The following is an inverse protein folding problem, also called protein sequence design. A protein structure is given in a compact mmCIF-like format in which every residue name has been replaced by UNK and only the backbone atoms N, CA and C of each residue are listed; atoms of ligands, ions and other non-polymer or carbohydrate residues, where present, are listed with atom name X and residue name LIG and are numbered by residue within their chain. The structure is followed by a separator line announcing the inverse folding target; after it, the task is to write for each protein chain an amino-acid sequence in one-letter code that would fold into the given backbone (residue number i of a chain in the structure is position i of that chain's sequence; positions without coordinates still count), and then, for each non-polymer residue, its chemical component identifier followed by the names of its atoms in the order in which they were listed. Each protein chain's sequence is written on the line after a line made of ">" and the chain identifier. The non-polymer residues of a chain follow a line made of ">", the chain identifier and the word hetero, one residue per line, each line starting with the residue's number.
data_IF_444118645548
#
_entry.id   IF_444118645548
#
_cell.length_a   1.000
_cell.length_b   1.000
_cell.length_c   1.000
_cell.angle_alpha   90.00
_cell.angle_beta   90.00
_cell.angle_gamma   90.00
#
_symmetry.space_group_name_H-M   'P 1'
#
loop_
_entity.id
_entity.type
_entity.pdbx_description
1 polymer ?
#
# COMPACT_ATOMS: atom_id res chain seq x y z
N UNK A 1 23.64 8.51 32.95
CA UNK A 1 23.71 8.43 31.59
C UNK A 1 22.57 9.44 31.13
N UNK A 2 22.07 10.45 30.91
CA UNK A 2 21.09 11.59 30.17
C UNK A 2 20.27 11.21 29.11
N UNK A 3 19.07 10.86 29.08
CA UNK A 3 18.23 10.58 28.15
C UNK A 3 18.45 11.50 26.86
N UNK A 4 19.07 12.48 26.66
CA UNK A 4 19.85 13.85 26.17
C UNK A 4 20.95 12.94 25.22
N UNK A 5 21.64 12.39 25.93
CA UNK A 5 23.12 11.91 25.21
C UNK A 5 22.56 10.93 24.39
N UNK A 6 21.90 9.70 24.95
CA UNK A 6 21.68 8.54 23.85
C UNK A 6 20.21 9.39 22.74
N UNK A 7 20.07 10.55 22.79
CA UNK A 7 19.25 10.69 21.43
C UNK A 7 20.14 11.25 20.20
N UNK A 8 21.00 12.32 20.93
CA UNK A 8 22.36 12.43 19.87
C UNK A 8 23.22 11.74 19.40
N UNK A 9 23.89 10.61 20.29
CA UNK A 9 24.32 9.76 19.70
C UNK A 9 23.53 8.74 18.36
N UNK A 10 21.63 7.85 18.85
CA UNK A 10 21.61 7.78 17.82
C UNK A 10 21.39 8.81 16.83
N UNK A 11 21.46 9.92 16.74
CA UNK A 11 21.27 11.21 15.51
C UNK A 11 22.49 11.05 14.73
N UNK A 12 23.41 11.11 15.41
CA UNK A 12 24.97 11.21 14.75
C UNK A 12 25.43 9.72 14.06
N UNK A 13 24.82 9.01 14.62
CA UNK A 13 25.23 7.70 13.98
C UNK A 13 23.98 7.01 12.50
N UNK A 14 22.90 7.90 12.93
CA UNK A 14 21.92 8.17 11.71
C UNK A 14 22.62 8.93 10.55
N UNK A 15 23.07 9.95 10.91
CA UNK A 15 23.93 10.91 9.54
C UNK A 15 25.34 9.89 8.99
N UNK A 16 25.74 9.79 9.86
CA UNK A 16 27.28 8.97 9.45
C UNK A 16 26.59 7.67 8.00
N UNK A 17 25.31 7.17 8.27
CA UNK A 17 24.53 5.76 7.78
C UNK A 17 24.19 6.09 6.03
N UNK A 18 23.78 7.40 6.41
CA UNK A 18 23.25 8.33 5.53
C UNK A 18 23.55 9.25 5.01
N UNK A 19 24.88 9.58 4.90
CA UNK A 19 25.60 10.41 3.86
C UNK A 19 25.53 10.70 2.73
N UNK A 20 24.39 10.53 1.84
CA UNK A 20 23.87 10.95 0.68
C UNK A 20 24.00 12.62 0.92
N UNK A 21 24.80 13.17 0.31
CA UNK A 21 24.52 14.85 0.91
C UNK A 21 23.43 14.90 0.07
N UNK A 22 22.24 15.23 0.87
CA UNK A 22 21.30 16.06 0.54
C UNK A 22 21.68 17.61 -0.19
N UNK A 23 22.04 17.59 -1.33
CA UNK A 23 21.39 18.48 -2.03
C UNK A 23 20.12 18.67 -2.89
N UNK A 24 19.29 19.62 -2.31
CA UNK A 24 17.90 20.15 -3.06
C UNK A 24 18.28 19.91 -4.76
N UNK A 25 17.52 19.37 -5.38
CA UNK A 25 17.94 19.66 -6.80
C UNK A 25 17.89 21.37 -6.98
N UNK A 26 19.19 22.05 -7.40
CA UNK A 26 18.88 22.92 -7.95
C UNK A 26 18.93 23.16 -9.21
N UNK A 27 18.61 22.10 -10.34
CA UNK A 27 18.31 22.14 -11.70
C UNK A 27 17.24 22.69 -11.84
N UNK A 28 16.75 23.82 -12.82
CA UNK A 28 15.56 24.55 -13.43
C UNK A 28 14.73 23.49 -13.58
N UNK A 29 13.53 23.60 -13.60
CA UNK A 29 12.38 22.78 -13.94
C UNK A 29 12.55 22.90 -15.52
N UNK A 30 13.11 21.57 -15.98
CA UNK A 30 12.95 21.36 -17.20
C UNK A 30 11.43 21.38 -17.73
N UNK A 31 11.12 21.65 -19.11
CA UNK A 31 9.84 22.26 -19.55
C UNK A 31 8.70 20.70 -20.18
N UNK A 32 8.91 19.75 -18.97
CA UNK A 32 8.27 18.73 -19.25
C UNK A 32 8.34 17.77 -17.71
N UNK A 33 8.03 18.29 -17.01
CA UNK A 33 7.87 17.64 -15.66
C UNK A 33 6.67 17.08 -15.33
N UNK A 34 6.53 15.58 -15.62
CA UNK A 34 5.62 14.88 -15.35
C UNK A 34 5.30 15.34 -13.57
N UNK A 35 4.66 14.68 -12.91
CA UNK A 35 4.60 14.78 -11.17
C UNK A 35 5.07 13.65 -11.01
N UNK A 36 5.04 13.41 -9.33
CA UNK A 36 5.79 11.88 -9.09
C UNK A 36 4.37 11.55 -8.50
N UNK A 37 4.65 10.17 -8.69
CA UNK A 37 3.21 9.07 -8.00
C UNK A 37 4.00 8.25 -7.33
N UNK A 38 4.14 8.04 -5.72
CA UNK A 38 4.70 6.92 -5.33
C UNK A 38 3.66 6.25 -4.74
N UNK A 39 3.84 4.82 -4.97
CA UNK A 39 2.47 3.56 -4.91
C UNK A 39 3.20 2.70 -3.75
N UNK A 40 2.43 2.27 -2.54
CA UNK A 40 2.24 0.86 -2.34
C UNK A 40 1.82 -0.35 -2.68
N UNK A 41 2.28 -1.85 -2.81
CA UNK A 41 2.17 -2.59 -2.99
C UNK A 41 0.74 -3.38 -3.30
N UNK A 42 0.96 -3.88 -1.39
CA UNK A 42 0.30 -4.94 -1.13
C UNK A 42 -0.80 -4.27 -0.97
N UNK A 43 -1.90 -4.99 -0.56
CA UNK A 43 -3.05 -4.11 -0.47
C UNK A 43 -3.45 -2.99 -1.32
N UNK A 44 -2.84 -2.29 -2.45
CA UNK A 44 -2.90 -1.31 -2.56
C UNK A 44 -2.82 -1.49 -4.44
N UNK A 45 -2.24 -2.65 -5.29
CA UNK A 45 -1.81 -2.50 -6.32
C UNK A 45 -1.99 -3.90 -6.77
N UNK A 46 -1.50 -5.03 -5.63
CA UNK A 46 -2.20 -6.52 -5.58
C UNK A 46 -2.21 -6.96 -4.15
N UNK A 47 -3.08 -8.09 -4.20
CA UNK A 47 -2.99 -9.26 -3.14
C UNK A 47 -2.29 -10.45 -3.24
N UNK A 48 -1.86 -10.76 -2.36
CA UNK A 48 -0.92 -12.32 -2.21
C UNK A 48 -1.29 -12.96 -1.24
N UNK A 49 -1.37 -14.34 -1.30
CA UNK A 49 -1.39 -15.32 -0.43
C UNK A 49 -0.13 -16.36 -0.35
N UNK A 50 0.42 -16.82 0.76
CA UNK A 50 1.41 -17.46 0.95
C UNK A 50 1.66 -18.74 1.33
N UNK A 51 -0.34 -19.40 0.87
CA UNK A 51 -0.04 -20.72 1.11
C UNK A 51 -1.19 -20.71 0.19
N UNK A 52 -1.54 -21.85 -0.09
CA UNK A 52 -2.60 -22.42 -0.80
C UNK A 52 -4.54 -22.38 -0.16
N UNK A 53 -4.44 -21.90 -0.98
CA UNK A 53 -6.14 -21.40 -0.52
C UNK A 53 -7.73 -21.33 -1.89
N UNK A 54 -8.33 -22.46 -1.42
CA UNK A 54 -8.88 -22.73 -2.29
C UNK A 54 -9.76 -21.76 -2.49
N UNK A 55 -10.41 -20.87 -1.95
CA UNK A 55 -11.47 -19.71 -2.09
C UNK A 55 -10.34 -18.35 -2.41
N UNK A 56 -9.37 -18.31 -2.36
CA UNK A 56 -8.62 -17.33 -3.01
C UNK A 56 -8.25 -17.24 -4.46
N UNK A 57 -9.27 -16.64 -5.37
CA UNK A 57 -9.04 -16.80 -7.09
C UNK A 57 -7.53 -15.85 -7.34
N UNK A 58 -6.31 -16.62 -7.55
CA UNK A 58 -5.19 -15.82 -7.60
C UNK A 58 -5.21 -16.09 -9.29
N UNK A 59 -4.22 -14.86 -10.05
CA UNK A 59 -4.14 -15.17 -11.49
C UNK A 59 -2.53 -16.09 -11.70
N UNK A 60 -1.66 -15.97 -10.62
CA UNK A 60 -0.30 -16.39 -10.69
C UNK A 60 0.50 -16.94 -9.85
N UNK A 61 1.29 -17.71 -9.78
CA UNK A 61 2.24 -18.49 -8.81
C UNK A 61 3.14 -17.73 -9.21
N UNK A 62 4.04 -17.27 -8.31
CA UNK A 62 5.36 -16.28 -8.43
C UNK A 62 6.02 -17.59 -7.25
N UNK A 63 7.34 -17.58 -7.88
CA UNK A 63 8.14 -18.26 -7.04
C UNK A 63 9.19 -17.56 -6.98
N UNK A 64 9.19 -16.95 -5.60
CA UNK A 64 10.56 -15.79 -5.18
C UNK A 64 11.22 -16.91 -4.18
N UNK A 65 12.89 -16.24 -4.41
CA UNK A 65 13.63 -16.78 -3.44
C UNK A 65 14.60 -15.69 -2.61
N UNK A 66 14.25 -15.97 -1.48
CA UNK A 66 15.07 -15.16 -0.29
C UNK A 66 15.52 -15.78 0.42
N UNK A 67 17.00 -15.28 0.56
CA UNK A 67 18.10 -15.72 1.56
C UNK A 67 17.95 -17.34 1.50
N UNK A 68 18.21 -18.05 0.21
CA UNK A 68 18.15 -19.45 -0.09
C UNK A 68 17.21 -20.12 -0.25
N UNK A 69 16.20 -19.83 0.29
CA UNK A 69 15.01 -20.25 0.82
C UNK A 69 13.96 -20.17 -0.53
N UNK A 70 12.86 -20.76 -1.41
CA UNK A 70 11.75 -20.58 -2.29
C UNK A 70 10.76 -20.50 -1.42
N UNK A 71 9.55 -19.71 -1.69
CA UNK A 71 8.37 -19.20 -1.37
C UNK A 71 7.31 -19.57 -2.56
N UNK A 72 7.01 -19.88 -2.72
CA UNK A 72 5.23 -19.94 -3.63
C UNK A 72 4.42 -18.45 -2.89
N UNK A 73 3.74 -17.61 -3.79
CA UNK A 73 3.27 -16.42 -3.70
C UNK A 73 2.21 -16.64 -4.97
N UNK A 74 0.79 -16.89 -4.06
CA UNK A 74 -0.81 -16.99 -4.67
C UNK A 74 -0.38 -15.30 -5.34
N UNK A 75 -0.63 -14.72 -6.53
CA UNK A 75 -1.22 -13.20 -6.34
C UNK A 75 -2.19 -13.08 -7.27
N UNK A 76 -2.79 -12.06 -6.84
CA UNK A 76 -4.05 -11.36 -8.43
C UNK A 76 -3.85 -9.54 -7.98
N UNK A 77 -3.98 -9.28 -9.32
CA UNK A 77 -3.80 -8.03 -9.34
C UNK A 77 -4.90 -7.32 -9.33
N UNK A 78 -5.14 -6.28 -8.75
CA UNK A 78 -6.36 -5.29 -8.46
C UNK A 78 -7.00 -4.82 -9.62
N UNK A 79 -8.09 -5.29 -9.83
CA UNK A 79 -9.05 -4.76 -11.74
C UNK A 79 -8.30 -3.80 -11.61
N UNK A 80 -8.26 -3.32 -13.01
CA UNK A 80 -7.74 -1.83 -13.54
C UNK A 80 -6.48 -1.86 -13.21
N UNK A 81 -5.73 -2.69 -12.47
CA UNK A 81 -4.67 -2.07 -12.58
C UNK A 81 -3.40 -1.56 -14.01
N UNK A 82 -3.62 -2.41 -15.08
CA UNK A 82 -2.84 -2.10 -16.31
C UNK A 82 -3.46 -0.98 -16.57
N UNK A 83 -4.57 -0.59 -16.53
CA UNK A 83 -5.19 0.89 -17.23
C UNK A 83 -4.05 1.90 -16.76
N UNK A 84 -4.76 1.60 -15.34
CA UNK A 84 -4.20 3.09 -14.58
C UNK A 84 -2.57 3.33 -14.38
N UNK A 85 -2.29 2.21 -14.45
CA UNK A 85 -0.56 2.29 -14.63
C UNK A 85 -0.23 3.39 -16.23
N UNK A 86 -0.72 2.56 -16.79
CA UNK A 86 -0.43 3.51 -18.50
C UNK A 86 -1.52 4.91 -18.18
N UNK A 87 -2.46 5.05 -17.68
CA UNK A 87 -2.82 6.40 -17.76
C UNK A 87 -2.07 7.43 -17.07
N UNK A 88 -1.84 6.54 -15.68
CA UNK A 88 -0.80 7.14 -14.43
C UNK A 88 0.64 8.07 -15.54
N UNK A 89 1.00 7.13 -16.28
CA UNK A 89 2.60 7.11 -16.60
C UNK A 89 2.53 8.19 -17.92
N UNK A 90 1.44 8.87 -18.08
CA UNK A 90 1.24 9.65 -18.92
C UNK A 90 1.85 11.25 -18.25
N UNK A 91 1.25 11.64 -17.11
CA UNK A 91 1.25 12.30 -16.42
C UNK A 91 2.27 12.46 -15.17
N UNK A 92 2.93 11.28 -14.90
CA UNK A 92 3.91 10.57 -13.48
C UNK A 92 4.92 9.99 -13.62
N UNK A 93 5.83 10.58 -13.18
CA UNK A 93 6.97 9.02 -13.16
C UNK A 93 6.04 8.47 -11.67
N UNK A 94 6.50 7.00 -12.22
CA UNK A 94 5.76 5.92 -11.14
C UNK A 94 6.56 5.80 -10.06
N UNK A 95 6.85 5.73 -9.31
CA UNK A 95 7.47 4.74 -7.87
C UNK A 95 6.88 3.79 -7.14
N UNK A 96 7.04 2.80 -6.56
CA UNK A 96 6.68 1.72 -6.06
C UNK A 96 7.45 1.86 -4.57
N UNK A 97 6.73 2.25 -3.36
CA UNK A 97 7.96 2.16 -2.15
C UNK A 97 6.92 1.42 -1.06
N UNK A 98 7.18 0.04 -0.92
CA UNK A 98 6.48 -0.78 -0.35
C UNK A 98 7.58 -1.41 1.18
N UNK A 99 6.38 -2.03 2.28
CA UNK A 99 7.40 -2.60 3.38
C UNK A 99 7.77 -3.91 3.05
N UNK A 100 7.30 -4.68 1.47
CA UNK A 100 7.80 -6.07 1.16
C UNK A 100 9.38 -5.94 1.18
N UNK A 101 9.71 -7.35 1.18
CA UNK A 101 11.31 -7.96 0.73
C UNK A 101 11.16 -7.36 -0.53
N UNK A 102 12.47 -7.15 -1.35
CA UNK A 102 13.45 -6.64 -2.39
C UNK A 102 12.94 -7.82 -3.31
N UNK A 103 13.13 -9.20 -3.20
CA UNK A 103 13.10 -10.28 -3.96
C UNK A 103 11.69 -10.40 -4.21
N UNK A 104 10.57 -10.27 -3.15
CA UNK A 104 8.97 -10.34 -3.21
C UNK A 104 9.05 -9.53 -4.65
N UNK A 105 9.06 -7.98 -3.86
CA UNK A 105 8.65 -6.46 -4.99
C UNK A 105 9.01 -7.09 -6.36
N UNK A 106 10.75 -7.13 -6.93
CA UNK A 106 11.03 -7.45 -7.89
C UNK A 106 10.45 -9.07 -9.05
N UNK A 107 10.17 -9.94 -8.08
CA UNK A 107 9.21 -10.93 -9.08
C UNK A 107 7.91 -10.44 -9.02
N UNK A 108 7.16 -9.17 -8.23
CA UNK A 108 5.26 -8.98 -8.28
C UNK A 108 5.64 -7.70 -9.46
N UNK A 109 6.78 -6.70 -9.78
CA UNK A 109 6.63 -5.77 -10.70
C UNK A 109 7.50 -6.69 -11.88
N UNK A 110 8.19 -7.71 -11.86
CA UNK A 110 8.44 -8.70 -13.12
C UNK A 110 7.40 -9.22 -13.76
N UNK A 111 6.25 -9.22 -13.04
CA UNK A 111 4.67 -9.47 -13.40
C UNK A 111 3.62 -8.66 -13.65
N UNK A 112 3.47 -7.55 -13.29
CA UNK A 112 2.59 -6.69 -13.16
C UNK A 112 2.93 -5.35 -14.33
N UNK A 113 4.23 -5.17 -14.42
CA UNK A 113 4.38 -3.87 -14.97
C UNK A 113 5.84 -4.68 -16.66
N UNK A 114 4.59 -5.11 -17.31
CA UNK A 114 5.38 -5.60 -18.65
C UNK A 114 5.69 -4.11 -19.65
N UNK A 115 5.41 -3.29 -19.47
CA UNK A 115 5.25 -2.26 -20.29
C UNK A 115 6.48 -1.07 -19.65
N UNK A 116 7.25 -1.69 -18.72
CA UNK A 116 8.41 -0.73 -17.87
C UNK A 116 7.84 0.70 -17.56
N UNK A 117 6.80 1.17 -17.11
CA UNK A 117 6.47 2.47 -16.51
C UNK A 117 5.89 2.82 -15.49
N UNK A 118 6.70 1.60 -14.70
CA UNK A 118 7.55 2.09 -12.75
C UNK A 118 8.60 2.87 -13.48
N UNK A 119 9.03 4.09 -12.83
CA UNK A 119 10.03 4.71 -12.78
C UNK A 119 11.57 3.77 -12.29
N UNK A 120 10.92 3.59 -10.52
CA UNK A 120 11.94 2.92 -9.75
C UNK A 120 11.06 2.09 -8.44
N UNK A 121 11.76 1.33 -7.67
CA UNK A 121 11.20 0.63 -6.55
C UNK A 121 12.06 0.64 -5.27
N UNK A 122 11.08 0.74 -4.02
CA UNK A 122 11.44 1.02 -2.82
C UNK A 122 11.31 0.16 -1.89
N UNK A 123 12.34 -1.23 -2.08
CA UNK A 123 11.31 -2.19 -1.18
C UNK A 123 12.30 -1.71 0.42
N UNK A 124 11.74 -2.89 1.31
CA UNK A 124 11.57 -2.79 2.78
C UNK A 124 13.29 -2.94 3.13
N UNK A 125 14.45 -3.04 2.39
CA UNK A 125 15.69 -2.25 2.82
C UNK A 125 15.91 -0.38 3.13
N UNK A 126 14.56 0.00 2.41
CA UNK A 126 14.03 1.79 2.08
C UNK A 126 13.73 2.26 3.31
N UNK A 127 12.91 1.08 4.20
CA UNK A 127 12.44 1.63 5.10
C UNK A 127 13.18 1.81 6.61
N UNK A 128 12.14 2.53 7.65
CA UNK A 128 12.80 2.89 8.66
C UNK A 128 11.65 2.13 9.72
N UNK A 129 11.91 1.03 10.51
CA UNK A 129 11.27 0.75 11.41
C UNK A 129 11.83 1.09 12.47
N UNK A 130 10.24 1.50 13.29
CA UNK A 130 10.56 1.89 14.36
C UNK A 130 9.33 1.72 15.44
N UNK A 131 9.63 1.05 16.30
CA UNK A 131 8.48 0.25 17.51
C UNK A 131 7.34 -0.79 16.59
N UNK A 132 7.95 -1.15 15.57
CA UNK A 132 6.92 -2.23 14.68
C UNK A 132 6.47 -1.14 13.08
N UNK A 133 6.41 0.34 13.22
CA UNK A 133 6.17 0.72 12.09
C UNK A 133 6.52 1.11 11.40
N UNK A 134 6.50 0.88 10.05
CA UNK A 134 7.47 1.26 8.75
C UNK A 134 6.89 2.46 7.96
N UNK A 135 8.27 3.23 8.24
CA UNK A 135 8.02 4.52 7.93
C UNK A 135 8.82 4.82 6.52
N UNK A 136 8.45 5.17 5.49
CA UNK A 136 8.79 5.00 3.88
C UNK A 136 8.95 6.72 4.10
N UNK A 137 10.67 6.71 3.97
CA UNK A 137 11.23 8.53 3.39
C UNK A 137 10.75 8.64 2.26
N UNK A 138 9.38 10.01 1.61
CA UNK A 138 9.81 10.03 0.56
C UNK A 138 11.07 11.01 0.07
N UNK A 139 11.52 11.72 0.52
CA UNK A 139 12.84 12.56 1.02
C UNK A 139 14.38 11.52 -0.08
N UNK A 140 14.42 9.68 -0.15
CA UNK A 140 15.12 9.01 -1.17
C UNK A 140 14.08 9.17 -2.51
N UNK A 141 13.62 9.62 -2.98
CA UNK A 141 12.71 9.75 -3.96
C UNK A 141 13.39 11.67 -4.12
N UNK A 142 14.04 11.52 -4.90
CA UNK A 142 14.95 12.80 -5.48
C UNK A 142 14.19 13.64 -5.96
N UNK A 143 13.21 14.51 -5.57
CA UNK A 143 11.78 15.02 -6.49
C UNK A 143 11.52 15.61 -5.19
N UNK A 144 11.05 17.08 -5.80
CA UNK A 144 10.14 18.23 -4.54
C UNK A 144 9.15 17.66 -4.05
N UNK A 145 8.59 17.66 -3.05
CA UNK A 145 7.38 17.17 -2.04
C UNK A 145 6.53 17.99 -2.62
N UNK A 146 6.57 19.73 -3.50
CA UNK A 146 5.02 19.60 -4.14
C UNK A 146 4.59 19.12 -4.96
N UNK A 147 5.42 18.05 -5.68
CA UNK A 147 5.36 17.06 -6.84
C UNK A 147 4.69 15.90 -6.90
N UNK A 148 5.07 14.92 -5.71
CA UNK A 148 4.85 14.08 -4.90
C UNK A 148 3.60 14.26 -4.60
N UNK A 149 2.54 13.12 -5.05
CA UNK A 149 1.70 12.06 -4.40
C UNK A 149 1.87 10.91 -3.95
N UNK A 150 1.67 10.65 -2.60
CA UNK A 150 1.71 9.06 -2.22
C UNK A 150 0.89 8.41 -1.56
N UNK A 151 0.07 7.35 -2.55
CA UNK A 151 -1.00 6.29 -1.88
C UNK A 151 -0.55 5.28 -1.66
N UNK A 152 -1.28 4.78 -0.26
CA UNK A 152 -1.07 3.35 0.63
C UNK A 152 -2.28 3.97 1.30
N UNK A 153 -2.58 1.89 1.65
CA UNK A 153 -3.88 1.67 2.18
C UNK A 153 -3.36 1.29 3.71
N UNK A 154 -2.40 1.74 4.14
CA UNK A 154 -2.14 1.66 5.66
C UNK A 154 -1.92 3.25 6.35
N UNK A 155 -3.00 3.78 6.65
CA UNK A 155 -2.72 5.10 7.44
C UNK A 155 -1.37 5.21 8.27
N UNK A 156 -0.52 4.54 8.57
CA UNK A 156 0.89 4.75 9.51
C UNK A 156 1.85 5.15 8.26
N UNK A 157 1.85 4.46 7.06
CA UNK A 157 2.47 5.23 6.22
C UNK A 157 2.90 6.97 6.29
N UNK A 158 1.28 7.82 6.36
CA UNK A 158 1.63 8.84 5.93
C UNK A 158 2.19 9.61 6.82
N UNK A 159 2.60 9.14 8.52
CA UNK A 159 2.72 9.81 9.88
C UNK A 159 3.59 10.80 9.29
N UNK A 160 4.64 10.85 8.30
CA UNK A 160 6.17 11.58 8.14
C UNK A 160 5.14 13.14 6.97
N UNK A 161 4.32 12.39 6.08
CA UNK A 161 4.08 12.83 4.67
C UNK A 161 2.61 13.20 4.60
N UNK A 162 1.81 13.68 5.82
CA UNK A 162 0.48 13.88 5.60
C UNK A 162 -0.30 14.63 4.91
N UNK A 163 0.74 15.50 4.43
CA UNK A 163 -0.07 16.40 3.36
C UNK A 163 0.19 16.08 1.72
N UNK A 164 1.16 15.10 1.70
CA UNK A 164 1.36 14.40 0.06
C UNK A 164 0.57 13.00 0.64
N UNK A 165 0.16 12.52 1.28
CA UNK A 165 -0.66 11.01 1.60
C UNK A 165 -1.98 11.09 0.65
N UNK A 166 -2.50 10.04 0.13
CA UNK A 166 -3.71 9.60 -0.28
C UNK A 166 -3.55 8.40 0.45
N UNK A 167 -4.68 8.23 1.72
CA UNK A 167 -5.12 6.94 1.92
C UNK A 167 -6.33 6.40 1.30
N UNK A 168 -6.11 4.99 0.93
CA UNK A 168 -6.96 4.46 -0.31
C UNK A 168 -7.59 3.19 0.30
N UNK A 169 -8.55 2.38 -0.04
CA UNK A 169 -9.31 1.28 0.49
C UNK A 169 -8.28 -0.29 0.26
N UNK A 170 -8.05 -0.89 0.96
CA UNK A 170 -7.30 -2.11 0.65
C UNK A 170 -8.00 -3.02 -0.06
N UNK A 171 -7.09 -3.52 -1.12
CA UNK A 171 -7.97 -4.47 -1.81
C UNK A 171 -7.43 -6.14 -1.39
N UNK A 172 -8.77 -6.80 -0.97
CA UNK A 172 -8.64 -8.15 -0.53
C UNK A 172 -9.27 -9.15 -1.31
N UNK A 173 -9.08 -9.23 -2.48
CA UNK A 173 -9.79 -10.18 -3.53
C UNK A 173 -10.99 -10.25 -4.42
N UNK A 174 -11.53 -8.78 -4.15
CA UNK A 174 -12.89 -8.44 -5.01
C UNK A 174 -12.59 -8.06 -6.49
N UNK A 175 -13.73 -8.91 -7.52
CA UNK A 175 -13.25 -8.71 -9.07
C UNK A 175 -14.41 -7.36 -9.50
N UNK A 176 -15.17 -6.96 -8.19
CA UNK A 176 -15.91 -5.99 -8.38
C UNK A 176 -15.13 -4.26 -7.55
N UNK A 177 -13.76 -4.45 -7.68
CA UNK A 177 -13.28 -3.63 -7.26
C UNK A 177 -12.55 -2.33 -8.31
N UNK A 178 -13.18 -1.10 -8.15
CA UNK A 178 -12.99 0.02 -9.13
C UNK A 178 -12.03 1.25 -8.55
N UNK A 179 -11.24 0.73 -7.51
CA UNK A 179 -10.71 1.80 -6.41
C UNK A 179 -9.96 2.67 -7.88
N UNK A 180 -8.83 1.63 -7.90
CA UNK A 180 -7.74 2.46 -9.49
C UNK A 180 -8.31 3.02 -10.75
N UNK A 181 -9.71 2.67 -10.96
CA UNK A 181 -10.22 3.20 -12.29
C UNK A 181 -10.69 4.39 -12.07
N UNK A 182 -11.34 4.29 -10.57
CA UNK A 182 -11.67 5.81 -9.85
C UNK A 182 -10.72 6.94 -9.81
N UNK A 183 -9.22 6.54 -9.43
CA UNK A 183 -8.34 7.22 -9.13
C UNK A 183 -7.91 7.97 -10.77
N UNK A 184 -8.14 7.27 -11.63
CA UNK A 184 -7.03 7.63 -12.79
C UNK A 184 -8.08 9.26 -13.06
N UNK A 185 -9.29 10.09 -13.07
CA UNK A 185 -9.64 11.07 -13.23
C UNK A 185 -9.21 12.01 -12.33
N UNK A 186 -9.15 11.96 -11.22
CA UNK A 186 -8.34 12.94 -9.97
C UNK A 186 -6.77 12.85 -10.49
N UNK A 187 -6.44 11.62 -10.40
CA UNK A 187 -5.22 12.09 -10.91
C UNK A 187 -5.01 12.87 -12.18
N UNK A 188 -5.69 13.03 -12.98
CA UNK A 188 -5.52 13.80 -14.28
C UNK A 188 -5.83 15.45 -13.83
N UNK A 189 -6.35 15.67 -12.95
CA UNK A 189 -6.39 16.52 -12.17
C UNK A 189 -5.17 17.26 -11.42
N UNK A 190 -4.83 15.90 -10.67
CA UNK A 190 -3.76 16.52 -9.40
C UNK A 190 -2.48 17.44 -10.74
N UNK A 191 -2.59 16.61 -11.65
CA UNK A 191 -1.17 16.62 -12.64
C UNK A 191 -1.18 18.02 -13.07
N UNK A 192 -2.44 18.86 -13.19
CA UNK A 192 -2.10 19.75 -13.59
C UNK A 192 -2.05 21.44 -12.25
N UNK A 193 -1.64 20.76 -11.26
CA UNK A 193 -1.38 22.00 -10.08
C UNK A 193 -0.03 21.71 -9.49
N UNK A 194 0.13 23.47 -9.01
CA UNK A 194 1.61 23.29 -9.12
C UNK A 194 2.35 22.96 -7.99
N UNK A 195 1.37 23.23 -6.67
CA UNK A 195 1.54 22.29 -5.58
C UNK A 195 0.40 20.79 -5.51
N UNK A 196 1.03 19.90 -5.16
CA UNK A 196 -0.41 18.56 -5.03
C UNK A 196 -0.72 18.38 -3.47
N UNK A 197 -0.39 19.50 -2.64
CA UNK A 197 -0.51 19.39 -1.22
C UNK A 197 -1.41 20.22 -0.88
N UNK A 198 -2.20 20.24 0.12
CA UNK A 198 -2.44 18.85 1.06
C UNK A 198 -3.00 18.28 0.29
N UNK A 199 -2.93 16.95 -0.48
CA UNK A 199 -3.34 16.05 -1.35
C UNK A 199 -5.14 15.78 -0.71
N UNK A 200 -5.41 15.26 0.44
CA UNK A 200 -6.35 14.99 0.76
C UNK A 200 -7.49 16.65 1.22
N UNK A 201 -7.42 17.77 0.70
CA UNK A 201 -7.82 19.07 0.47
C UNK A 201 -8.25 19.17 -1.00
N UNK A 202 -7.19 18.55 -1.71
CA UNK A 202 -7.45 18.60 -3.73
C UNK A 202 -8.99 17.58 -3.45
N UNK A 203 -8.83 16.71 -3.43
CA UNK A 203 -9.68 15.56 -3.31
C UNK A 203 -11.19 16.40 -2.83
N UNK A 204 -11.40 16.62 -2.11
CA UNK A 204 -12.54 17.15 -1.39
C UNK A 204 -13.10 18.03 -1.97
N UNK A 205 -11.98 19.43 -2.73
CA UNK A 205 -12.45 19.98 -3.38
C UNK A 205 -12.93 19.61 -4.92
N UNK A 206 -11.99 18.12 -5.18
CA UNK A 206 -12.59 17.47 -6.73
C UNK A 206 -13.78 16.91 -6.17
N UNK A 207 -14.32 16.10 -5.34
CA UNK A 207 -15.36 15.72 -5.42
C UNK A 207 -16.27 16.37 -5.22
N UNK A 208 -16.69 17.60 -4.47
CA UNK A 208 -17.46 18.78 -4.53
C UNK A 208 -17.81 19.15 -5.07
N UNK A 209 -17.03 19.34 -6.65
CA UNK A 209 -16.84 20.19 -7.82
C UNK A 209 -17.39 19.41 -9.36
N UNK A 210 -16.97 18.38 -8.65
CA UNK A 210 -17.58 16.93 -10.03
C UNK A 210 -18.76 16.36 -9.47
N UNK A 211 -19.35 15.84 -8.40
CA UNK A 211 -20.05 15.58 -8.15
C UNK A 211 -20.03 13.69 -7.96
N UNK A 212 -18.70 13.37 -8.31
CA UNK A 212 -18.23 12.10 -8.06
C UNK A 212 -17.86 11.38 -7.06
N UNK A 213 -17.91 11.03 -5.93
CA UNK A 213 -17.15 10.58 -5.13
C UNK A 213 -15.52 9.57 -5.09
N UNK A 214 -14.46 9.95 -5.00
CA UNK A 214 -13.48 9.32 -5.46
C UNK A 214 -13.38 8.09 -4.19
N UNK A 215 -13.83 7.95 -3.07
CA UNK A 215 -13.97 7.02 -2.16
C UNK A 215 -14.89 7.73 -1.31
N UNK A 216 -15.69 6.54 -0.82
CA UNK A 216 -17.00 6.78 0.92
C UNK A 216 -16.01 6.78 1.86
N UNK A 217 -16.30 7.10 2.97
CA UNK A 217 -15.69 7.23 4.22
C UNK A 217 -15.84 6.12 4.75
N UNK A 218 -17.14 5.59 4.27
CA UNK A 218 -16.71 3.95 4.87
C UNK A 218 -15.44 3.28 4.49
N UNK A 219 -14.89 3.49 3.53
CA UNK A 219 -13.78 2.86 2.26
C UNK A 219 -12.33 3.52 3.21
N UNK A 220 -12.53 4.60 4.03
CA UNK A 220 -12.01 5.14 4.78
C UNK A 220 -11.04 4.51 6.24
N UNK A 221 -12.60 3.98 6.60
CA UNK A 221 -12.40 3.78 8.24
C UNK A 221 -12.16 2.64 8.94
N UNK A 222 -12.40 1.52 7.48
CA UNK A 222 -11.72 -0.14 7.97
C UNK A 222 -10.84 -0.40 8.79
N UNK A 223 -9.86 0.68 9.26
CA UNK A 223 -8.78 -0.21 9.53
C UNK A 223 -7.56 0.44 11.05
N UNK A 224 -8.66 1.27 11.66
CA UNK A 224 -7.81 1.91 13.11
C UNK A 224 -8.46 0.97 14.05
N UNK A 225 -8.84 -0.43 14.13
CA UNK A 225 -9.16 -0.95 15.29
C UNK A 225 -8.25 -2.60 15.50
N UNK A 226 -7.65 -2.31 14.24
CA UNK A 226 -6.96 -4.38 14.40
C UNK A 226 -5.42 -4.08 13.81
N UNK A 227 -4.57 -3.43 14.55
CA UNK A 227 -2.72 -4.21 14.17
C UNK A 227 -2.05 -3.91 15.34
N UNK A 228 -1.81 -5.47 15.46
CA UNK A 228 -0.52 -5.74 16.51
C UNK A 228 0.75 -5.17 15.84
N UNK A 229 1.77 -5.16 16.62
CA UNK A 229 3.20 -4.69 16.17
C UNK A 229 3.76 -5.62 14.50
N UNK A 230 3.98 -5.37 13.19
CA UNK A 230 5.20 -6.23 12.27
C UNK A 230 6.17 -7.13 12.78
N UNK A 231 5.86 -8.14 12.99
CA UNK A 231 7.23 -9.15 13.10
C UNK A 231 7.52 -9.22 11.53
N UNK A 232 8.75 -9.26 11.61
CA UNK A 232 9.19 -9.98 10.46
C UNK A 232 8.73 -10.89 9.68
N UNK A 233 8.10 -10.25 8.33
CA UNK A 233 7.10 -11.69 7.62
C UNK A 233 7.93 -12.39 6.66
N UNK A 234 9.22 -12.47 6.58
CA UNK A 234 10.44 -13.79 5.93
C UNK A 234 10.91 -13.95 7.28
N UNK A 235 10.80 -14.58 8.23
CA UNK A 235 11.74 -14.68 9.48
C UNK A 235 11.16 -16.47 9.62
N UNK A 236 11.91 -17.21 9.93
CA UNK A 236 12.13 -18.57 9.73
C UNK A 236 10.74 -19.40 10.34
N UNK A 237 9.71 -19.18 10.58
CA UNK A 237 8.87 -19.87 11.49
C UNK A 237 7.58 -20.09 10.82
N UNK A 238 7.43 -19.58 9.39
CA UNK A 238 5.96 -19.78 8.55
C UNK A 238 6.08 -20.27 7.26
N UNK A 239 6.69 -21.53 6.89
CA UNK A 239 6.92 -21.76 5.61
C UNK A 239 6.75 -23.64 6.49
N UNK A 240 5.43 -23.95 5.25
CA UNK A 240 5.42 -25.65 5.29
C UNK A 240 6.23 -26.43 4.96
N UNK A 241 7.09 -26.86 5.90
CA UNK A 241 8.22 -28.18 5.60
C UNK A 241 7.25 -29.56 5.32
N UNK A 242 7.55 -30.10 4.56
CA UNK A 242 7.04 -31.66 4.49
C UNK A 242 7.27 -32.21 5.50
N UNK A 243 6.57 -32.78 6.41
CA UNK A 243 6.01 -33.78 7.30
C UNK A 243 6.80 -33.75 8.24
N UNK A 244 5.79 -34.17 9.12
CA UNK A 244 5.54 -34.34 11.02
C UNK A 244 5.97 -33.33 12.23
N UNK A 245 5.14 -33.14 12.88
CA UNK A 245 4.84 -32.56 14.33
C UNK A 245 4.46 -31.40 14.53
N UNK A 246 3.47 -31.31 14.85
CA UNK A 246 2.26 -30.09 15.15
C UNK A 246 2.74 -28.69 16.21
N UNK A 247 3.31 -27.69 15.70
CA UNK A 247 3.11 -26.45 16.75
C UNK A 247 3.18 -24.86 15.58
N UNK A 248 2.84 -24.11 16.96
CA UNK A 248 2.71 -22.78 16.56
C UNK A 248 2.70 -21.67 15.45
N UNK A 249 1.93 -22.76 14.50
CA UNK A 249 1.39 -21.89 12.76
C UNK A 249 -0.22 -21.35 12.65
N UNK A 250 -1.10 -21.60 13.80
CA UNK A 250 -2.51 -21.06 13.79
C UNK A 250 -2.83 -20.16 13.90
N UNK A 251 -1.68 -18.91 14.53
CA UNK A 251 -2.11 -17.55 14.60
C UNK A 251 -2.40 -16.25 13.60
N UNK A 252 -1.81 -16.44 12.62
CA UNK A 252 -2.01 -15.70 11.04
C UNK A 252 -3.66 -16.21 10.87
N UNK A 253 -3.98 -17.41 10.92
CA UNK A 253 -5.22 -18.31 10.15
C UNK A 253 -6.30 -17.71 11.14
N UNK A 254 -6.09 -17.23 12.69
CA UNK A 254 -7.62 -16.37 13.28
C UNK A 254 -7.67 -15.08 12.62
N UNK A 255 -6.59 -14.00 12.04
CA UNK A 255 -6.96 -12.82 11.91
C UNK A 255 -7.96 -12.96 10.46
N UNK A 256 -7.38 -13.97 9.72
CA UNK A 256 -8.01 -14.06 8.07
C UNK A 256 -9.29 -14.83 8.65
N UNK A 257 -9.69 -15.74 9.41
CA UNK A 257 -11.17 -16.95 9.55
C UNK A 257 -11.38 -15.83 10.49
N UNK A 258 -11.19 -15.03 11.14
CA UNK A 258 -12.03 -14.02 11.96
C UNK A 258 -12.72 -13.16 11.43
N UNK A 259 -12.21 -12.27 10.31
CA UNK A 259 -12.29 -11.35 9.12
C UNK A 259 -13.14 -12.18 8.18
N UNK A 260 -13.04 -13.04 7.76
CA UNK A 260 -13.93 -13.66 7.04
C UNK A 260 -15.52 -14.01 7.81
N UNK A 261 -15.20 -14.61 9.18
CA UNK A 261 -16.63 -14.94 9.93
C UNK A 261 -17.33 -13.35 10.61
N UNK A 262 -16.53 -12.74 10.35
CA UNK A 262 -17.26 -11.31 10.93
C UNK A 262 -18.08 -11.02 9.42
N UNK A 263 -17.54 -10.85 8.81
CA UNK A 263 -18.52 -10.24 7.36
C UNK A 263 -19.47 -11.05 6.97
N UNK A 264 -18.64 -12.34 7.48
CA UNK A 264 -20.30 -13.51 7.03
C UNK A 264 -21.14 -13.05 8.15
N UNK A 265 -21.39 -12.91 9.07
CA UNK A 265 -22.27 -13.06 10.25
C UNK A 265 -22.86 -11.42 10.05
N UNK A 266 -22.16 -10.34 9.68
CA UNK A 266 -22.95 -9.00 9.45
C UNK A 266 -23.61 -8.96 8.10
N UNK A 267 -23.27 -9.58 7.18
CA UNK A 267 -24.07 -9.73 6.09
C UNK A 267 -25.41 -10.91 6.23
N UNK A 268 -25.38 -11.67 6.76
CA UNK A 268 -26.29 -12.27 7.40
C UNK A 268 -27.21 -11.43 8.32
N UNK A 269 -26.54 -10.82 9.30
CA UNK A 269 -27.59 -9.63 10.12
C UNK A 269 -28.13 -8.76 9.21
N UNK A 270 -27.37 -8.28 8.19
CA UNK A 270 -28.23 -7.00 7.45
C UNK A 270 -29.07 -7.83 6.91
N UNK A 271 -28.96 -8.97 6.03
CA UNK A 271 -30.31 -9.57 5.39
C UNK A 271 -31.46 -9.87 6.10
N UNK A 272 -31.50 -10.23 7.71
CA UNK A 272 -32.63 -10.77 8.78
C UNK A 272 -33.21 -9.44 9.11
N UNK A 273 -32.14 -8.34 8.72
CA UNK A 273 -32.72 -6.80 9.71
C UNK A 273 -33.70 -6.28 8.41
N UNK A 274 -33.19 -6.73 7.09
CA UNK A 274 -34.15 -6.27 6.35
C UNK A 274 -35.64 -6.98 5.76
N UNK A 275 -35.62 -7.98 6.29
CA UNK A 275 -36.63 -9.36 6.00
C UNK A 275 -37.94 -8.91 7.49
N UNK A 276 -37.69 -8.19 8.59
CA UNK A 276 -38.33 -8.15 9.92
C UNK A 276 -38.58 -6.06 9.98
N UNK A 277 -38.44 -5.60 9.17
CA UNK A 277 -39.36 -4.44 9.18
C UNK A 277 -40.47 -3.86 7.85
N UNK A 278 -41.01 -4.98 7.10
CA UNK A 278 -42.03 -4.71 5.99
C UNK A 278 -42.78 -6.08 6.35
N UNK A 279 -43.56 -5.73 7.92
CA UNK A 279 -45.01 -5.96 8.25
C UNK A 279 -45.55 -5.17 9.43
N UNK A 280 -45.90 -3.73 8.85
CA UNK A 280 -47.08 -3.11 9.38
C UNK A 280 -47.00 -1.51 9.43
N UNK A 281 -47.98 -1.45 8.29
CA UNK A 281 -48.83 0.06 8.78
C UNK A 281 -49.95 -0.19 7.56
N UNK A 282 -51.48 -0.28 7.70
CA UNK A 282 -52.33 -0.61 6.92
C UNK A 282 -52.88 -1.96 6.35
#
# INVERSE_FOLDING_TARGET
>A
MSFAALFKNCFEHIKVKFQKNYLPAQTPKLFNQKKVLVLDLDETLVHCEFKENENFSHEVLLEVVHKGQEYQVYLKTRPYLNQFLIEASKDYEIFIFTAGYEAYCQEVLSFIDKKKLITDSYARGSCQFINGICYKDLLLIDRPLEDIIFIDNNPNAFIRYKNNGLLIPSFLDSDEDDCLLRLIPFLKYMAKKKDVRPVEQHLKYYEDNNGTIVFSEAQKTIQLEQEEPDEDTLSEGKVVKKEQEVTDLDIKHKKTQTQLETVSKIKSKLRSATLFSGSQIN
#
